data_IF_325955073995
#
_entry.id   IF_325955073995
#
_cell.length_a   1.000
_cell.length_b   1.000
_cell.length_c   1.000
_cell.angle_alpha   90.00
_cell.angle_beta   90.00
_cell.angle_gamma   90.00
#
_symmetry.space_group_name_H-M   'P 1'
#
loop_
_entity.id
_entity.type
_entity.pdbx_description
1 polymer ?
#
# COMPACT_ATOMS: atom_id res chain seq x y z
N UNK A 1 64.65 -4.18 -12.40
CA UNK A 1 64.49 -4.40 -11.12
C UNK A 1 63.02 -3.50 -10.57
N UNK A 2 62.56 -4.10 -9.36
CA UNK A 2 61.60 -3.73 -8.87
C UNK A 2 61.41 -2.26 -8.25
N UNK A 3 59.07 -1.85 -7.99
CA UNK A 3 59.03 -0.86 -7.11
C UNK A 3 58.61 0.31 -7.52
N UNK A 4 56.99 0.60 -7.47
CA UNK A 4 56.64 2.02 -7.41
C UNK A 4 56.21 2.67 -6.26
N UNK A 5 56.08 3.69 -5.83
CA UNK A 5 54.60 3.98 -5.88
C UNK A 5 53.71 5.33 -6.21
N UNK A 6 52.40 5.04 -6.57
CA UNK A 6 51.28 5.83 -6.49
C UNK A 6 51.32 6.79 -6.32
N UNK A 7 50.57 7.93 -6.63
CA UNK A 7 49.61 9.42 -6.09
C UNK A 7 48.77 9.63 -7.14
N UNK A 8 47.58 9.47 -6.93
CA UNK A 8 46.27 10.07 -7.60
C UNK A 8 45.89 11.52 -7.07
N UNK A 9 46.26 13.00 -6.64
CA UNK A 9 46.11 13.85 -6.64
C UNK A 9 46.09 15.01 -7.50
N UNK A 10 44.97 15.51 -8.13
CA UNK A 10 44.67 16.50 -8.74
C UNK A 10 43.44 16.78 -9.45
N UNK A 11 42.03 16.59 -9.14
CA UNK A 11 41.04 17.35 -10.01
C UNK A 11 40.40 18.13 -8.74
N UNK A 12 39.91 19.44 -8.32
CA UNK A 12 38.92 20.22 -7.59
C UNK A 12 39.55 21.61 -8.52
N UNK A 13 38.91 22.09 -9.06
CA UNK A 13 38.83 23.48 -8.83
C UNK A 13 37.54 24.23 -10.26
N UNK A 14 36.45 24.78 -10.05
CA UNK A 14 35.44 25.37 -10.56
C UNK A 14 34.39 24.33 -11.70
N UNK A 15 32.86 24.40 -11.26
CA UNK A 15 32.33 25.92 -10.42
C UNK A 15 31.04 26.37 -10.94
N UNK A 16 30.04 25.76 -11.10
CA UNK A 16 28.48 26.66 -11.29
C UNK A 16 27.83 25.25 -11.39
N UNK A 17 26.35 25.93 -10.86
CA UNK A 17 25.16 25.81 -10.78
C UNK A 17 24.56 24.16 -10.77
N UNK A 18 24.56 23.48 -9.98
CA UNK A 18 23.40 22.28 -10.27
C UNK A 18 21.96 22.65 -9.16
N UNK A 19 20.93 22.55 -9.92
CA UNK A 19 19.72 22.97 -9.45
C UNK A 19 19.42 21.10 -8.12
N UNK A 20 18.92 20.86 -7.06
CA UNK A 20 19.29 20.19 -6.31
C UNK A 20 17.39 19.68 -6.49
N UNK A 21 17.79 18.58 -7.67
CA UNK A 21 16.33 17.45 -7.89
C UNK A 21 17.54 16.26 -6.57
N UNK A 22 16.49 16.05 -5.63
CA UNK A 22 17.05 15.00 -4.86
C UNK A 22 15.77 13.97 -5.63
N UNK A 23 16.23 12.98 -6.46
CA UNK A 23 15.58 11.89 -6.31
C UNK A 23 16.34 10.63 -5.10
N UNK A 24 15.80 10.21 -3.93
CA UNK A 24 15.81 9.27 -3.31
C UNK A 24 15.81 7.98 -4.64
N UNK A 25 17.10 7.70 -5.15
CA UNK A 25 17.20 6.35 -5.75
C UNK A 25 17.75 5.42 -4.79
N UNK A 26 17.70 4.95 -3.57
CA UNK A 26 17.75 4.12 -2.65
C UNK A 26 18.45 3.31 -3.24
N UNK A 27 20.24 3.07 -3.73
CA UNK A 27 21.15 2.27 -3.43
C UNK A 27 22.19 3.05 -2.02
N UNK A 28 21.91 2.26 -0.73
CA UNK A 28 22.88 2.52 0.11
C UNK A 28 23.50 1.81 0.41
N UNK A 29 24.81 1.38 -0.03
CA UNK A 29 26.01 1.16 0.14
C UNK A 29 26.87 2.31 0.48
N UNK A 30 27.20 2.25 2.31
CA UNK A 30 28.48 2.46 2.28
C UNK A 30 28.27 4.40 2.72
N UNK A 31 28.25 5.18 3.91
CA UNK A 31 28.61 6.05 4.40
C UNK A 31 28.66 5.18 6.38
N UNK A 32 29.13 4.38 6.53
CA UNK A 32 29.19 3.96 7.92
C UNK A 32 30.49 4.86 8.48
N UNK A 33 29.96 5.86 9.32
CA UNK A 33 30.90 6.59 10.46
C UNK A 33 30.86 5.52 11.69
N UNK A 34 31.90 5.75 12.68
CA UNK A 34 32.19 5.19 13.65
C UNK A 34 31.06 5.31 14.91
N UNK A 35 29.27 4.94 14.64
CA UNK A 35 28.36 4.63 15.66
C UNK A 35 28.08 3.73 15.21
N UNK A 36 28.49 2.69 14.49
CA UNK A 36 28.32 1.16 14.51
C UNK A 36 28.70 0.69 15.44
N UNK A 37 28.09 0.07 16.23
CA UNK A 37 28.79 -1.05 17.27
C UNK A 37 27.94 -0.71 18.68
N UNK A 38 26.23 -0.98 18.56
CA UNK A 38 25.24 -1.20 19.39
C UNK A 38 24.30 -2.01 18.71
N UNK A 39 24.78 -2.77 17.45
CA UNK A 39 23.62 -3.73 17.28
C UNK A 39 23.63 -4.50 18.51
N UNK A 40 22.65 -4.43 19.49
CA UNK A 40 22.10 -5.11 20.05
C UNK A 40 21.84 -6.53 19.13
N UNK A 41 22.84 -7.79 19.76
CA UNK A 41 22.05 -9.14 19.52
C UNK A 41 21.22 -9.28 19.52
N UNK A 42 19.49 -9.03 19.33
CA UNK A 42 18.53 -9.13 19.50
C UNK A 42 18.42 -10.70 19.43
N UNK A 43 18.24 -11.50 20.45
CA UNK A 43 18.13 -13.23 20.70
C UNK A 43 16.16 -13.65 19.93
N UNK A 44 16.14 -12.63 19.55
CA UNK A 44 14.81 -12.97 18.72
C UNK A 44 14.57 -12.09 17.26
N UNK A 45 13.56 -13.05 16.34
CA UNK A 45 13.10 -12.42 15.45
C UNK A 45 12.71 -10.93 15.39
N UNK A 46 12.91 -10.23 14.30
CA UNK A 46 12.17 -8.84 14.80
C UNK A 46 12.46 -7.81 15.40
N UNK A 47 11.47 -7.48 16.36
CA UNK A 47 12.09 -6.32 17.35
C UNK A 47 11.77 -6.82 19.07
N UNK A 48 11.87 -8.34 18.96
CA UNK A 48 11.33 -8.98 20.37
C UNK A 48 10.31 -9.40 20.60
N UNK A 49 9.67 -9.88 21.59
CA UNK A 49 7.84 -10.15 22.06
C UNK A 49 7.28 -8.94 22.10
N UNK A 50 5.82 -8.58 21.95
CA UNK A 50 5.36 -8.17 21.81
C UNK A 50 4.90 -7.86 23.85
N UNK A 51 4.83 -6.63 24.04
CA UNK A 51 4.58 -6.57 25.95
C UNK A 51 2.75 -6.43 25.73
N UNK A 52 2.27 -6.74 26.83
CA UNK A 52 0.58 -6.20 26.91
C UNK A 52 0.84 -4.64 27.31
N UNK A 53 -0.38 -3.41 26.09
CA UNK A 53 -0.26 -2.40 26.78
C UNK A 53 -1.34 -1.99 28.16
N UNK A 54 -0.71 -1.64 28.73
CA UNK A 54 -1.53 -0.70 29.79
C UNK A 54 -2.76 0.00 29.62
N UNK A 55 -2.71 0.46 28.60
CA UNK A 55 -4.22 1.32 28.07
C UNK A 55 -4.72 0.47 27.27
N UNK A 56 -4.13 -1.07 26.94
CA UNK A 56 -5.20 -1.49 26.44
C UNK A 56 -5.65 -1.24 24.39
N UNK A 57 -4.76 -0.83 23.97
CA UNK A 57 -4.81 -0.60 22.54
C UNK A 57 -3.97 -1.60 21.87
N UNK A 58 -2.74 -1.22 22.19
CA UNK A 58 -1.41 -1.65 21.22
C UNK A 58 -0.43 -2.16 22.42
N UNK A 59 -0.48 -3.48 22.29
CA UNK A 59 0.76 -4.47 22.87
C UNK A 59 2.06 -4.04 21.57
N UNK A 60 2.91 -3.89 22.14
CA UNK A 60 4.30 -3.07 21.10
C UNK A 60 5.32 -3.83 21.84
N UNK A 61 6.39 -3.94 21.10
CA UNK A 61 7.74 -4.71 21.67
C UNK A 61 8.49 -3.99 22.65
N UNK A 62 9.48 -4.21 23.34
CA UNK A 62 10.00 -3.38 24.57
C UNK A 62 10.90 -2.17 23.96
N UNK A 63 10.62 -0.72 24.15
CA UNK A 63 11.03 0.11 24.03
C UNK A 63 10.05 1.11 22.71
N UNK A 64 9.37 0.64 22.65
CA UNK A 64 8.28 0.81 21.56
C UNK A 64 7.66 2.01 22.40
N UNK A 65 6.68 2.85 21.25
CA UNK A 65 5.53 3.37 22.14
C UNK A 65 4.53 4.08 21.09
N UNK A 66 3.22 4.79 21.22
CA UNK A 66 2.66 5.13 20.36
C UNK A 66 1.92 6.40 20.91
N UNK A 67 1.34 7.52 19.84
CA UNK A 67 0.52 8.05 20.06
C UNK A 67 -0.66 8.50 19.31
N UNK A 68 -1.89 8.33 20.26
CA UNK A 68 -3.15 8.78 18.92
C UNK A 68 -2.91 9.83 18.15
N UNK A 69 -2.78 9.79 16.87
CA UNK A 69 -2.81 10.85 15.76
C UNK A 69 -4.51 11.65 15.87
N UNK A 70 -5.50 10.40 15.57
CA UNK A 70 -7.12 10.51 15.13
C UNK A 70 -7.85 9.56 15.85
N UNK A 71 -8.80 10.01 15.95
CA UNK A 71 -10.18 8.86 16.40
C UNK A 71 -10.79 9.02 16.03
N UNK A 72 -12.01 8.46 15.03
CA UNK A 72 -13.32 8.61 14.57
C UNK A 72 -14.29 9.28 15.73
N UNK A 73 -14.88 9.98 15.41
CA UNK A 73 -16.11 10.28 16.23
C UNK A 73 -15.73 11.02 17.40
N UNK A 74 -14.25 10.97 17.83
CA UNK A 74 -13.58 12.14 18.68
C UNK A 74 -12.83 13.22 18.41
N UNK A 75 -11.82 12.91 17.38
CA UNK A 75 -11.20 13.86 16.62
C UNK A 75 -11.60 15.07 15.88
N UNK A 76 -11.05 16.24 15.73
CA UNK A 76 -12.26 17.40 15.03
C UNK A 76 -11.49 17.68 13.92
N UNK A 77 -12.04 17.69 12.36
CA UNK A 77 -11.62 18.60 11.35
C UNK A 77 -11.88 19.44 11.65
N UNK A 78 -10.78 20.51 10.85
CA UNK A 78 -10.98 21.95 10.77
C UNK A 78 -12.24 22.55 10.19
N UNK A 79 -13.25 21.70 9.93
CA UNK A 79 -14.90 22.49 9.61
C UNK A 79 -15.58 21.52 10.24
N UNK A 80 -14.82 21.19 12.28
CA UNK A 80 -15.76 20.70 12.75
C UNK A 80 -16.20 20.10 13.22
N UNK A 81 -16.37 18.79 11.79
CA UNK A 81 -17.11 17.50 11.94
C UNK A 81 -16.18 16.47 12.45
N UNK A 82 -16.65 15.54 13.30
CA UNK A 82 -15.55 14.44 13.60
C UNK A 82 -14.72 14.16 12.38
N UNK A 83 -13.53 13.12 12.94
CA UNK A 83 -12.94 12.45 11.67
C UNK A 83 -13.66 11.24 11.23
N UNK A 84 -13.40 10.95 10.39
CA UNK A 84 -14.27 9.99 9.59
C UNK A 84 -14.12 8.05 10.30
N UNK A 85 -15.01 7.37 9.95
CA UNK A 85 -14.66 6.11 10.54
C UNK A 85 -13.93 5.32 9.30
N UNK A 86 -13.90 4.35 9.76
CA UNK A 86 -13.10 3.38 8.95
C UNK A 86 -11.84 3.84 8.46
N UNK A 87 -10.31 4.57 9.05
CA UNK A 87 -9.13 4.36 8.61
C UNK A 87 -8.56 3.60 7.83
N UNK A 88 -8.31 3.91 6.50
CA UNK A 88 -7.48 2.65 5.65
C UNK A 88 -6.31 2.73 5.37
N UNK A 89 -5.83 2.73 4.32
CA UNK A 89 -4.93 2.97 3.11
C UNK A 89 -4.08 4.22 3.25
N UNK A 90 -3.05 4.52 3.66
CA UNK A 90 -2.40 6.13 4.79
C UNK A 90 -1.21 6.46 3.58
N UNK A 91 -1.26 7.55 3.17
CA UNK A 91 -0.19 8.07 1.83
C UNK A 91 0.57 8.51 2.90
N UNK A 92 2.01 8.45 3.49
CA UNK A 92 2.82 9.78 4.37
C UNK A 92 3.69 10.36 3.26
N UNK A 93 3.74 11.80 3.92
CA UNK A 93 4.84 12.46 2.52
C UNK A 93 5.40 13.51 3.39
N UNK A 94 6.31 13.88 3.05
CA UNK A 94 7.08 14.78 3.92
C UNK A 94 6.46 16.22 3.75
N UNK A 95 6.13 16.77 5.27
CA UNK A 95 5.59 18.06 5.65
C UNK A 95 6.51 18.65 5.85
N UNK A 96 6.22 20.20 6.35
CA UNK A 96 6.72 21.50 7.03
C UNK A 96 7.70 21.25 8.55
N UNK A 97 6.46 20.39 9.26
CA UNK A 97 7.00 20.59 10.81
C UNK A 97 6.90 19.15 10.96
N UNK A 98 6.83 17.92 9.59
CA UNK A 98 7.12 16.84 10.14
C UNK A 98 6.69 16.02 8.72
N UNK A 99 5.15 15.12 9.16
CA UNK A 99 4.66 14.57 7.87
C UNK A 99 3.34 15.19 7.61
N UNK A 100 2.74 14.70 6.38
CA UNK A 100 1.37 14.82 5.90
C UNK A 100 1.12 13.63 5.63
N UNK A 101 -0.39 13.09 5.94
CA UNK A 101 -0.56 12.12 6.04
C UNK A 101 -2.11 12.61 5.16
N UNK A 102 -2.65 11.60 3.79
CA UNK A 102 -3.53 11.36 3.03
C UNK A 102 -3.88 10.28 3.73
N UNK A 103 -5.24 9.81 4.58
CA UNK A 103 -5.66 8.84 5.14
C UNK A 103 -7.07 8.42 4.22
N UNK A 104 -7.16 7.52 3.78
CA UNK A 104 -8.36 6.45 2.91
C UNK A 104 -9.42 6.33 4.30
N UNK A 105 -10.76 6.31 4.05
CA UNK A 105 -12.18 6.20 4.53
C UNK A 105 -12.74 5.04 3.56
N UNK A 106 -12.68 4.04 4.57
CA UNK A 106 -13.27 2.57 3.62
C UNK A 106 -15.19 2.40 3.99
N UNK A 107 -15.54 3.74 3.65
CA UNK A 107 -17.01 4.16 4.11
C UNK A 107 -17.55 3.58 2.72
N UNK A 108 -18.15 2.30 2.96
CA UNK A 108 -19.09 1.95 1.66
C UNK A 108 -20.79 1.87 1.69
N UNK A 109 -21.36 1.91 3.16
CA UNK A 109 -22.94 2.22 3.86
C UNK A 109 -23.18 2.68 4.23
N UNK A 110 -23.47 2.65 5.51
CA UNK A 110 -24.15 3.31 6.47
C UNK A 110 -23.31 3.37 8.06
N UNK A 111 -21.88 3.42 7.80
CA UNK A 111 -20.96 3.35 8.93
C UNK A 111 -20.69 4.69 9.33
N UNK A 112 -21.11 4.92 10.76
CA UNK A 112 -20.30 6.24 11.42
C UNK A 112 -20.01 6.98 10.73
N UNK A 113 -20.11 8.80 10.40
CA UNK A 113 -19.20 9.81 10.44
C UNK A 113 -18.75 9.52 8.98
N UNK A 114 -19.47 9.69 7.96
CA UNK A 114 -18.67 9.63 6.91
C UNK A 114 -18.31 10.36 6.70
N UNK A 115 -16.84 10.19 5.22
CA UNK A 115 -16.49 11.91 5.16
C UNK A 115 -17.11 13.16 4.95
N UNK A 116 -17.13 14.44 5.22
CA UNK A 116 -18.10 15.31 5.16
C UNK A 116 -17.72 16.00 3.47
N UNK A 117 -19.15 15.67 3.08
CA UNK A 117 -19.57 16.69 1.66
C UNK A 117 -19.01 17.87 1.79
N UNK A 118 -17.96 18.15 0.89
CA UNK A 118 -17.76 19.45 0.93
C UNK A 118 -17.73 19.81 -0.72
N UNK A 119 -18.28 21.60 -0.62
CA UNK A 119 -18.24 21.88 -2.08
C UNK A 119 -17.24 21.98 -3.13
N UNK A 120 -16.89 21.53 -4.09
CA UNK A 120 -15.96 21.37 -4.62
C UNK A 120 -14.74 20.30 -4.75
N UNK A 121 -14.91 19.78 -3.40
CA UNK A 121 -14.49 18.48 -3.25
C UNK A 121 -14.97 17.13 -3.39
N UNK A 122 -16.46 17.40 -3.54
CA UNK A 122 -16.95 16.00 -3.40
C UNK A 122 -17.51 15.12 -5.08
N UNK A 123 -16.61 14.01 -5.30
CA UNK A 123 -17.15 13.27 -6.43
C UNK A 123 -18.72 13.05 -6.87
N UNK A 124 -19.09 12.38 -6.11
CA UNK A 124 -20.78 11.80 -5.89
C UNK A 124 -21.20 12.23 -4.30
N UNK A 125 -22.36 12.88 -4.17
CA UNK A 125 -23.12 13.15 -2.81
C UNK A 125 -23.47 12.06 -2.19
N UNK A 126 -23.97 11.06 -3.08
CA UNK A 126 -24.93 9.56 -2.02
C UNK A 126 -23.38 9.20 -1.57
N UNK A 127 -22.30 8.82 -1.81
CA UNK A 127 -21.44 8.27 -1.18
C UNK A 127 -20.38 8.63 0.01
N UNK A 128 -20.20 8.15 0.93
CA UNK A 128 -19.66 8.13 2.52
C UNK A 128 -18.09 8.42 2.45
N UNK A 129 -17.37 7.75 1.37
CA UNK A 129 -16.22 7.58 1.24
C UNK A 129 -15.49 8.61 1.41
N UNK A 130 -14.11 8.87 1.10
CA UNK A 130 -13.15 9.44 0.98
C UNK A 130 -11.67 9.63 1.46
N UNK A 131 -11.42 10.53 1.46
CA UNK A 131 -9.68 10.72 1.91
C UNK A 131 -9.68 12.22 2.89
N UNK A 132 -9.22 11.67 4.07
CA UNK A 132 -8.88 13.11 5.18
C UNK A 132 -7.22 13.00 4.99
N UNK A 133 -6.99 14.77 4.85
CA UNK A 133 -5.08 14.71 4.72
C UNK A 133 -4.97 15.55 6.15
N UNK A 134 -4.68 14.55 7.12
CA UNK A 134 -3.80 15.22 9.00
C UNK A 134 -2.20 15.76 8.78
N UNK A 135 -2.30 16.49 8.96
CA UNK A 135 -0.26 17.18 9.71
C UNK A 135 -0.10 16.66 10.57
N UNK A 136 0.85 16.59 10.95
CA UNK A 136 1.57 16.28 12.02
C UNK A 136 3.61 16.69 12.35
N UNK A 137 3.61 16.76 13.59
CA UNK A 137 4.97 17.53 13.40
C UNK A 137 5.78 16.20 13.88
N UNK A 138 7.03 17.00 13.48
CA UNK A 138 8.53 15.68 14.06
C UNK A 138 8.07 14.84 14.59
N UNK A 139 7.21 14.99 15.90
CA UNK A 139 7.12 13.82 17.36
C UNK A 139 6.03 12.93 17.21
N UNK A 140 5.46 13.09 15.70
CA UNK A 140 3.88 12.47 15.35
C UNK A 140 2.59 13.36 16.08
N UNK A 141 2.93 14.44 16.76
CA UNK A 141 1.52 15.03 17.28
C UNK A 141 0.73 15.77 16.56
N UNK A 142 -0.73 15.58 16.33
CA UNK A 142 -1.22 16.07 15.15
C UNK A 142 -1.15 17.74 15.30
N UNK A 143 -0.98 18.02 14.48
CA UNK A 143 -1.20 19.56 13.92
C UNK A 143 -3.15 20.00 13.72
N UNK A 144 -3.29 19.47 12.44
CA UNK A 144 -4.37 19.42 11.80
C UNK A 144 -5.26 18.51 10.91
N UNK A 145 -6.14 18.57 10.70
CA UNK A 145 -7.20 17.49 9.75
C UNK A 145 -8.10 17.86 9.16
N UNK A 146 -8.11 17.79 7.63
CA UNK A 146 -9.19 18.25 6.99
C UNK A 146 -9.85 17.20 5.00
N UNK A 147 -10.34 17.55 4.98
CA UNK A 147 -11.01 16.56 3.99
C UNK A 147 -10.34 16.98 2.91
N UNK A 148 -10.05 15.95 1.72
CA UNK A 148 -8.70 15.98 0.70
C UNK A 148 -9.95 15.56 -0.31
N UNK A 149 -10.95 14.38 -0.20
CA UNK A 149 -11.39 14.55 -1.52
C UNK A 149 -12.79 13.63 -0.81
N UNK A 150 -13.79 13.82 -1.10
CA UNK A 150 -15.11 13.22 -0.40
C UNK A 150 -15.94 12.80 -2.07
N UNK A 151 -17.01 11.70 -1.09
CA UNK A 151 -17.95 11.31 -2.22
C UNK A 151 -17.32 10.50 -3.37
N UNK A 152 -16.31 9.77 -3.21
CA UNK A 152 -16.04 8.09 -3.05
C UNK A 152 -16.39 7.45 -2.09
N UNK A 153 -16.07 6.15 -2.78
CA UNK A 153 -16.82 4.80 -2.09
C UNK A 153 -15.82 3.61 -1.72
N UNK A 154 -16.01 3.33 -0.86
CA UNK A 154 -14.91 2.21 -0.31
C UNK A 154 -13.74 2.42 -0.51
N UNK A 155 -13.15 3.45 0.00
CA UNK A 155 -12.06 3.99 -0.31
C UNK A 155 -11.08 3.17 0.76
N UNK A 156 -9.71 1.45 -0.12
CA UNK A 156 -9.56 0.52 0.76
C UNK A 156 -8.28 1.51 0.53
N UNK A 157 -7.02 0.74 -0.13
CA UNK A 157 -6.21 1.40 0.09
C UNK A 157 -5.41 2.08 -0.76
N UNK A 158 -3.83 2.10 -1.43
CA UNK A 158 -3.88 3.17 -2.88
C UNK A 158 -2.63 3.09 -2.95
N UNK A 159 -1.49 4.11 -3.40
CA UNK A 159 -0.31 4.34 -3.39
C UNK A 159 0.64 5.65 -3.94
N UNK A 160 1.61 5.82 -3.35
CA UNK A 160 2.16 6.78 -3.86
C UNK A 160 2.79 7.12 -5.18
N UNK A 161 2.64 8.05 -6.04
CA UNK A 161 3.43 8.57 -6.84
C UNK A 161 4.52 8.94 -6.72
N UNK A 162 5.56 9.15 -7.57
CA UNK A 162 6.80 9.45 -7.54
C UNK A 162 7.31 10.58 -7.63
N UNK A 163 5.75 11.34 -7.73
CA UNK A 163 6.02 12.71 -7.84
C UNK A 163 5.30 13.57 -6.50
N UNK A 164 5.12 12.49 -5.73
CA UNK A 164 4.29 13.31 -3.94
C UNK A 164 3.32 13.29 -3.86
N UNK A 165 2.29 12.16 -4.99
CA UNK A 165 0.52 12.71 -4.56
C UNK A 165 0.33 11.33 -4.19
N UNK A 166 -1.03 11.00 -3.28
CA UNK A 166 -1.58 9.61 -3.27
C UNK A 166 -2.26 9.47 -4.09
N UNK A 167 -2.67 7.84 -4.88
CA UNK A 167 -3.62 7.45 -5.54
C UNK A 167 -4.18 6.48 -4.65
N UNK A 168 -5.68 6.91 -4.41
CA UNK A 168 -7.23 6.76 -3.69
C UNK A 168 -7.67 5.80 -4.52
N UNK A 169 -7.99 4.17 -3.59
CA UNK A 169 -8.40 3.49 -4.78
C UNK A 169 -10.07 2.98 -4.00
N UNK A 170 -11.00 3.16 -5.02
CA UNK A 170 -12.49 2.78 -4.92
C UNK A 170 -12.47 1.22 -5.13
N UNK A 171 -12.55 0.40 -4.04
CA UNK A 171 -12.58 -0.99 -3.83
C UNK A 171 -14.36 -1.24 -4.19
N UNK A 172 -14.82 -1.06 -4.94
CA UNK A 172 -16.54 -1.35 -5.73
C UNK A 172 -16.83 -1.75 -6.92
N UNK A 173 -17.89 -2.17 -7.50
CA UNK A 173 -17.76 -1.86 -8.95
C UNK A 173 -19.44 -1.45 -9.34
N UNK A 174 -19.93 -0.54 -7.89
CA UNK A 174 -21.03 0.17 -7.42
C UNK A 174 -20.89 0.99 -8.81
N UNK A 175 -22.52 1.00 -9.82
CA UNK A 175 -23.23 1.76 -10.63
C UNK A 175 -24.18 3.07 -10.24
N UNK A 176 -24.20 4.08 -11.22
CA UNK A 176 -24.75 5.11 -10.80
C UNK A 176 -26.22 3.97 -11.51
N UNK A 177 -27.09 4.96 -10.31
CA UNK A 177 -28.43 4.45 -10.38
C UNK A 177 -29.04 5.18 -9.53
N UNK A 178 -30.02 4.81 -8.13
CA UNK A 178 -30.62 5.80 -7.31
C UNK A 178 -29.81 6.71 -6.11
N UNK A 179 -29.00 5.26 -5.29
CA UNK A 179 -27.79 5.83 -4.29
C UNK A 179 -27.14 6.58 -4.73
N UNK A 180 -26.51 6.53 -5.96
CA UNK A 180 -25.33 6.71 -6.41
C UNK A 180 -25.77 7.93 -7.98
N UNK A 181 -25.06 8.88 -8.15
CA UNK A 181 -25.10 9.62 -8.86
C UNK A 181 -24.68 9.23 -10.38
N UNK A 182 -23.11 9.19 -10.25
CA UNK A 182 -22.39 8.19 -10.67
C UNK A 182 -21.73 6.72 -10.55
N UNK A 183 -21.01 6.61 -11.58
CA UNK A 183 -20.31 5.00 -11.71
C UNK A 183 -19.04 5.11 -10.78
N UNK A 184 -18.60 4.54 -9.59
CA UNK A 184 -17.73 4.14 -8.80
C UNK A 184 -17.05 2.97 -9.61
N UNK A 185 -15.87 2.59 -8.56
CA UNK A 185 -14.76 1.58 -8.47
C UNK A 185 -13.66 2.28 -9.48
N UNK A 186 -12.93 3.24 -9.28
CA UNK A 186 -12.50 4.13 -10.04
C UNK A 186 -11.24 4.82 -8.97
N UNK A 187 -9.59 4.62 -9.52
CA UNK A 187 -8.57 5.51 -8.68
C UNK A 187 -8.65 6.99 -8.94
N UNK A 188 -8.65 7.66 -8.11
CA UNK A 188 -8.32 8.83 -7.82
C UNK A 188 -6.67 9.90 -7.55
N UNK A 189 -6.41 10.68 -7.79
CA UNK A 189 -5.09 11.52 -7.55
C UNK A 189 -5.71 12.48 -6.37
N UNK A 190 -4.86 12.25 -5.20
CA UNK A 190 -4.95 13.44 -4.30
C UNK A 190 -3.69 13.72 -4.08
N UNK A 191 -3.57 15.38 -3.58
CA UNK A 191 -2.46 16.16 -3.87
C UNK A 191 -2.36 16.46 -2.20
N UNK A 192 -1.35 15.73 -1.46
CA UNK A 192 -1.37 16.00 -0.09
C UNK A 192 -0.78 17.29 0.23
N UNK A 193 -0.63 18.60 -0.26
CA UNK A 193 0.30 19.72 -0.15
C UNK A 193 -0.79 20.93 -0.55
N UNK A 194 -1.38 20.42 -1.50
CA UNK A 194 -2.52 21.98 -2.40
C UNK A 194 -4.08 21.32 -2.50
N UNK A 195 -4.73 21.39 -1.55
CA UNK A 195 -5.97 21.60 -1.52
C UNK A 195 -6.62 21.68 -2.43
N UNK A 196 -6.32 22.76 -3.49
CA UNK A 196 -7.02 23.80 -4.59
C UNK A 196 -6.73 22.49 -5.84
N UNK A 197 -6.14 21.70 -5.23
CA UNK A 197 -5.64 20.54 -6.78
C UNK A 197 -6.76 19.26 -6.76
N UNK A 198 -7.23 19.38 -5.60
CA UNK A 198 -8.16 18.38 -5.11
C UNK A 198 -9.22 18.87 -5.44
N UNK A 199 -9.48 19.73 -6.04
CA UNK A 199 -11.20 20.49 -6.05
C UNK A 199 -11.66 19.53 -7.42
N UNK A 200 -12.87 19.24 -7.93
CA UNK A 200 -13.74 18.72 -8.43
C UNK A 200 -13.23 17.08 -9.46
N UNK A 201 -12.85 15.94 -8.01
CA UNK A 201 -11.99 14.99 -8.40
C UNK A 201 -12.76 14.19 -9.84
N UNK A 202 -11.90 14.00 -10.24
CA UNK A 202 -11.27 13.23 -11.25
C UNK A 202 -11.30 12.05 -11.42
N UNK A 203 -12.13 10.76 -11.80
CA UNK A 203 -11.78 9.05 -11.93
C UNK A 203 -10.64 9.18 -12.98
N UNK A 204 -9.60 8.80 -12.80
CA UNK A 204 -8.82 8.00 -13.67
C UNK A 204 -9.08 6.76 -14.27
N UNK A 205 -9.98 7.08 -15.09
CA UNK A 205 -10.81 6.22 -15.94
C UNK A 205 -9.82 5.32 -16.32
N UNK A 206 -8.69 5.80 -17.21
CA UNK A 206 -8.01 4.84 -18.19
C UNK A 206 -7.22 3.74 -17.44
N UNK A 207 -7.07 3.61 -15.91
CA UNK A 207 -6.58 2.59 -14.91
C UNK A 207 -7.88 1.44 -14.72
N UNK A 208 -9.02 1.80 -15.35
CA UNK A 208 -10.19 0.97 -15.33
C UNK A 208 -10.84 1.01 -14.06
N UNK A 209 -12.19 0.18 -14.64
CA UNK A 209 -13.48 -0.10 -13.73
C UNK A 209 -13.32 -1.25 -12.87
N UNK A 210 -13.02 -1.47 -11.41
CA UNK A 210 -13.25 -2.71 -10.80
C UNK A 210 -12.96 -2.50 -9.47
N UNK A 211 -13.61 -3.52 -8.38
CA UNK A 211 -12.76 -2.81 -7.15
C UNK A 211 -10.85 -3.04 -7.08
N UNK A 212 -10.94 -1.81 -7.15
CA UNK A 212 -8.95 -1.57 -6.58
C UNK A 212 -8.84 -1.68 -5.00
N UNK A 213 -7.79 -2.47 -4.78
CA UNK A 213 -7.09 -2.61 -3.36
C UNK A 213 -6.08 -1.34 -4.09
N UNK A 214 -4.96 -1.33 -4.06
CA UNK A 214 -3.87 -0.46 -4.15
C UNK A 214 -3.16 -0.62 -5.28
N UNK A 215 -1.93 0.40 -5.86
CA UNK A 215 -1.41 0.33 -6.44
C UNK A 215 0.52 0.99 -6.21
N UNK A 216 1.01 0.18 -7.52
CA UNK A 216 2.62 0.25 -7.01
C UNK A 216 3.06 1.47 -8.49
N UNK A 217 3.42 2.16 -8.62
CA UNK A 217 4.05 3.12 -9.72
C UNK A 217 5.44 3.20 -9.62
N UNK A 218 5.49 2.60 -11.06
CA UNK A 218 6.86 2.51 -11.75
C UNK A 218 7.99 4.36 -11.24
N UNK A 219 8.96 4.32 -11.00
CA UNK A 219 9.29 5.61 -10.62
C UNK A 219 9.78 5.81 -12.22
N UNK A 220 10.26 5.10 -13.15
CA UNK A 220 11.14 5.10 -13.99
C UNK A 220 10.53 5.34 -15.15
N UNK A 221 9.62 4.48 -15.14
CA UNK A 221 8.41 4.40 -16.60
C UNK A 221 7.00 4.84 -16.68
N UNK A 222 6.98 5.22 -15.13
CA UNK A 222 5.71 5.71 -14.92
C UNK A 222 4.40 4.32 -15.06
N UNK A 223 4.41 3.66 -15.38
CA UNK A 223 3.58 2.15 -15.28
C UNK A 223 3.13 2.15 -13.70
N UNK A 224 1.66 1.92 -13.86
CA UNK A 224 1.41 1.62 -12.50
C UNK A 224 0.67 0.20 -12.55
N UNK A 225 1.14 -0.71 -11.21
CA UNK A 225 0.51 -1.50 -10.92
C UNK A 225 -0.60 -2.03 -10.66
N UNK A 226 -1.55 -2.47 -10.40
CA UNK A 226 -3.36 -2.64 -9.60
C UNK A 226 -3.34 -3.82 -9.18
N UNK A 227 -4.47 -4.32 -8.00
CA UNK A 227 -4.55 -5.49 -7.37
C UNK A 227 -6.44 -5.02 -7.63
N UNK A 228 -6.81 -5.83 -7.34
CA UNK A 228 -8.38 -6.52 -7.79
C UNK A 228 -8.43 -7.30 -6.28
N UNK A 229 -8.86 -6.75 -5.58
CA UNK A 229 -9.76 -8.07 -4.53
C UNK A 229 -11.02 -7.91 -5.32
N UNK A 230 -11.30 -9.51 -5.61
CA UNK A 230 -12.31 -9.82 -6.14
C UNK A 230 -12.54 -11.37 -5.62
N UNK A 231 -13.92 -11.78 -5.73
CA UNK A 231 -14.59 -12.91 -6.22
C UNK A 231 -15.32 -13.47 -7.37
N UNK A 232 -15.46 -14.67 -7.40
CA UNK A 232 -16.57 -15.61 -8.80
C UNK A 232 -17.04 -14.39 -10.16
N UNK A 233 -15.54 -14.61 -10.67
CA UNK A 233 -14.38 -15.39 -10.37
C UNK A 233 -13.00 -14.42 -10.01
N UNK A 234 -12.20 -15.15 -9.51
CA UNK A 234 -11.23 -14.67 -8.10
C UNK A 234 -10.40 -13.41 -9.25
N UNK A 235 -9.92 -12.35 -8.35
CA UNK A 235 -9.39 -11.20 -9.23
C UNK A 235 -7.81 -11.37 -9.79
N UNK A 236 -7.80 -9.92 -10.19
CA UNK A 236 -6.95 -9.94 -11.31
C UNK A 236 -5.73 -9.02 -10.82
N UNK A 237 -4.51 -9.26 -11.12
CA UNK A 237 -3.31 -8.35 -11.14
C UNK A 237 -2.89 -7.90 -12.46
N UNK A 238 -2.87 -6.25 -12.17
CA UNK A 238 -2.64 -5.49 -13.74
C UNK A 238 -2.01 -4.43 -13.95
N UNK A 239 -1.10 -4.40 -15.24
CA UNK A 239 -0.34 -3.16 -15.49
C UNK A 239 -1.41 -2.15 -16.17
N UNK A 240 -0.80 -1.01 -16.05
CA UNK A 240 -1.23 0.07 -16.97
C UNK A 240 0.31 0.61 -17.03
N UNK A 241 0.33 0.81 -18.51
CA UNK A 241 1.27 1.59 -18.80
C UNK A 241 1.09 2.91 -20.16
N UNK A 242 1.61 4.08 -19.30
CA UNK A 242 1.06 4.51 -20.08
C UNK A 242 1.49 5.45 -21.41
N UNK A 243 0.97 5.92 -22.54
CA UNK A 243 0.98 6.70 -23.80
C UNK A 243 2.74 7.33 -24.04
N UNK A 244 2.83 7.29 -25.11
CA UNK A 244 4.11 7.26 -25.46
C UNK A 244 4.26 9.22 -25.63
N UNK A 245 5.46 9.48 -24.90
CA UNK A 245 4.98 10.74 -24.15
C UNK A 245 4.51 11.19 -23.05
N UNK A 246 4.02 10.51 -22.29
CA UNK A 246 3.63 10.75 -21.04
C UNK A 246 4.89 11.60 -20.21
N UNK A 247 4.47 12.18 -19.43
CA UNK A 247 5.49 12.60 -18.54
C UNK A 247 4.79 12.90 -16.82
N UNK A 248 5.65 12.18 -16.05
CA UNK A 248 5.02 11.71 -14.43
C UNK A 248 4.76 13.45 -13.99
N UNK A 249 4.53 13.50 -12.72
CA UNK A 249 4.59 15.07 -12.34
C UNK A 249 3.00 15.12 -11.60
N UNK A 250 3.27 16.31 -10.64
CA UNK A 250 1.70 16.65 -9.93
C UNK A 250 0.84 17.25 -10.62
N UNK A 251 -0.55 16.46 -11.02
CA UNK A 251 -1.32 16.74 -11.77
C UNK A 251 -1.29 16.28 -13.22
N UNK A 252 -0.53 15.51 -13.85
CA UNK A 252 -0.50 14.79 -14.98
C UNK A 252 -1.23 13.63 -15.14
N UNK A 253 -1.51 12.67 -14.20
CA UNK A 253 -2.42 11.92 -14.18
C UNK A 253 -4.18 12.56 -14.37
N UNK A 254 -4.40 13.71 -13.46
CA UNK A 254 -5.52 14.18 -13.89
C UNK A 254 -5.63 15.10 -14.98
N UNK A 255 -4.84 15.57 -15.66
CA UNK A 255 -4.50 16.37 -16.84
C UNK A 255 -4.80 15.60 -18.24
N UNK A 256 -4.46 14.12 -18.05
CA UNK A 256 -4.45 13.05 -18.97
C UNK A 256 -6.00 12.22 -18.68
N UNK A 257 -6.33 12.13 -17.70
CA UNK A 257 -7.74 11.51 -17.81
C UNK A 257 -8.50 12.80 -18.15
N UNK A 258 -8.19 14.33 -18.33
CA UNK A 258 -9.35 15.48 -18.78
C UNK A 258 -9.04 15.71 -20.16
N UNK A 259 -8.43 14.81 -20.65
CA UNK A 259 -8.51 14.82 -22.17
C UNK A 259 -9.37 14.10 -23.21
N UNK A 260 -9.88 14.56 -24.01
CA UNK A 260 -11.49 14.15 -24.95
C UNK A 260 -10.45 12.52 -24.84
N UNK A 261 -9.44 11.69 -24.83
CA UNK A 261 -9.48 10.40 -25.33
C UNK A 261 -8.83 9.65 -23.67
N UNK A 262 -8.91 10.70 -22.32
CA UNK A 262 -8.26 10.60 -21.43
C UNK A 262 -8.83 8.83 -20.72
N UNK A 263 -9.78 8.61 -20.99
CA UNK A 263 -10.19 7.59 -20.56
C UNK A 263 -10.17 5.98 -21.08
N UNK A 264 -9.45 6.63 -21.96
CA UNK A 264 -8.40 5.49 -22.59
C UNK A 264 -7.45 5.42 -23.14
N UNK A 265 -6.72 6.12 -22.69
CA UNK A 265 -4.70 6.63 -22.66
C UNK A 265 -4.20 5.60 -22.16
N UNK A 266 -2.98 5.17 -23.23
CA UNK A 266 -2.58 3.92 -22.72
C UNK A 266 -2.82 2.60 -22.42
N UNK A 267 -1.91 1.38 -21.87
CA UNK A 267 -2.44 0.19 -22.06
C UNK A 267 -3.12 -0.53 -21.05
N UNK A 268 -3.98 -1.06 -20.22
CA UNK A 268 -4.29 -1.63 -19.16
C UNK A 268 -4.37 -3.11 -19.67
N UNK A 269 -3.80 -3.80 -18.83
CA UNK A 269 -3.40 -5.69 -19.40
C UNK A 269 -3.52 -6.42 -17.90
N UNK A 270 -4.09 -7.24 -18.22
CA UNK A 270 -3.93 -8.45 -16.63
C UNK A 270 -2.75 -9.76 -16.86
N UNK A 271 -2.28 -9.77 -15.58
CA UNK A 271 -0.83 -10.51 -15.90
C UNK A 271 -1.54 -12.04 -15.94
N UNK A 272 -0.61 -12.62 -17.03
CA UNK A 272 -0.55 -13.94 -17.00
C UNK A 272 1.00 -15.03 -16.66
N UNK A 273 0.76 -15.45 -16.09
CA UNK A 273 2.30 -16.40 -15.39
C UNK A 273 2.24 -18.04 -15.74
N UNK A 274 3.80 -18.33 -15.99
CA UNK A 274 4.39 -18.98 -16.89
C UNK A 274 5.31 -19.83 -15.84
N UNK A 275 5.27 -20.73 -15.62
CA UNK A 275 6.31 -22.19 -15.50
C UNK A 275 6.95 -22.49 -16.31
N UNK A 276 8.02 -22.29 -16.89
CA UNK A 276 8.11 -23.11 -18.88
C UNK A 276 7.05 -22.41 -19.57
N UNK A 277 6.58 -23.51 -20.25
CA UNK A 277 5.71 -23.26 -20.84
C UNK A 277 4.30 -23.57 -20.90
N UNK A 278 4.54 -24.05 -19.51
CA UNK A 278 3.09 -24.50 -18.62
C UNK A 278 2.44 -23.01 -18.16
N UNK A 279 0.57 -23.03 -18.48
CA UNK A 279 0.28 -21.75 -18.11
C UNK A 279 0.02 -22.19 -16.62
N UNK A 280 -0.34 -21.09 -15.47
CA UNK A 280 -0.67 -21.01 -14.36
C UNK A 280 -1.80 -19.91 -14.34
N UNK A 281 -2.62 -21.20 -13.88
CA UNK A 281 -4.21 -20.08 -13.92
C UNK A 281 -4.06 -19.22 -12.87
N UNK A 282 -3.74 -19.90 -11.04
CA UNK A 282 -3.83 -19.22 -10.14
C UNK A 282 -2.68 -19.30 -9.28
N UNK A 283 -2.51 -18.32 -8.44
CA UNK A 283 -1.26 -18.03 -7.78
C UNK A 283 -1.36 -18.91 -6.49
N UNK A 284 -2.43 -19.41 -5.70
CA UNK A 284 -2.31 -20.52 -4.98
C UNK A 284 -1.85 -21.88 -5.33
N UNK A 285 -1.08 -22.17 -6.63
CA UNK A 285 -0.55 -23.40 -7.22
C UNK A 285 0.80 -22.79 -6.49
N UNK A 286 0.82 -21.70 -6.30
CA UNK A 286 2.75 -21.64 -5.33
C UNK A 286 2.50 -21.86 -4.06
N UNK A 287 2.87 -22.73 -3.55
CA UNK A 287 3.39 -23.16 -2.14
C UNK A 287 4.84 -23.49 -1.32
N UNK A 288 5.43 -22.49 -1.74
CA UNK A 288 6.76 -22.72 -1.60
C UNK A 288 7.54 -21.83 -2.10
N UNK A 289 8.14 -20.53 -0.47
CA UNK A 289 8.59 -19.50 -0.50
C UNK A 289 9.98 -19.48 -2.20
N UNK A 290 10.75 -18.76 -2.67
CA UNK A 290 11.33 -18.44 -3.82
C UNK A 290 10.64 -19.33 -5.70
N UNK A 291 9.35 -20.14 -5.36
CA UNK A 291 8.71 -20.11 -6.68
C UNK A 291 8.52 -18.85 -7.52
N UNK A 292 8.82 -19.28 -8.49
CA UNK A 292 8.86 -18.07 -9.86
C UNK A 292 8.58 -18.31 -10.87
N UNK A 293 7.61 -17.42 -11.01
CA UNK A 293 6.92 -17.59 -12.64
C UNK A 293 7.01 -16.38 -13.46
N UNK A 294 7.64 -16.77 -14.40
CA UNK A 294 7.39 -15.41 -15.75
C UNK A 294 6.42 -15.01 -16.50
N UNK A 295 5.61 -13.47 -16.65
CA UNK A 295 5.14 -12.41 -16.59
C UNK A 295 4.62 -12.54 -18.06
N UNK A 296 3.47 -12.84 -18.93
CA UNK A 296 2.95 -11.87 -19.84
C UNK A 296 1.72 -10.87 -19.48
N UNK A 297 1.74 -10.38 -20.69
CA UNK A 297 0.70 -9.41 -20.12
C UNK A 297 -0.62 -9.34 -21.47
N UNK A 298 -1.83 -8.97 -20.98
CA UNK A 298 -2.86 -9.37 -21.70
C UNK A 298 -3.37 -8.37 -21.86
N UNK A 299 -3.91 -7.37 -23.09
CA UNK A 299 -4.41 -6.42 -23.02
C UNK A 299 -6.34 -6.67 -22.74
N UNK A 300 -6.53 -6.00 -21.37
CA UNK A 300 -7.98 -5.75 -21.25
C UNK A 300 -8.47 -5.29 -21.92
N UNK A 301 -9.91 -5.96 -23.04
CA UNK A 301 -10.92 -5.24 -23.76
C UNK A 301 -11.90 -4.22 -23.36
N UNK A 302 -12.37 -4.39 -22.16
CA UNK A 302 -13.48 -3.03 -21.56
C UNK A 302 -13.02 -2.82 -20.69
N UNK A 303 -11.91 -1.90 -20.41
CA UNK A 303 -11.57 -1.50 -18.77
C UNK A 303 -12.66 -0.60 -17.88
N UNK A 304 -13.40 -0.25 -18.60
CA UNK A 304 -14.59 0.83 -17.99
C UNK A 304 -15.60 -0.19 -17.33
N UNK A 305 -15.44 -1.38 -17.83
CA UNK A 305 -16.31 -2.56 -17.34
C UNK A 305 -17.66 -2.57 -17.98
N UNK A 306 -17.87 -1.39 -18.63
CA UNK A 306 -19.59 -0.95 -19.50
C UNK A 306 -20.72 -1.85 -19.17
N UNK A 307 -20.68 -3.35 -19.72
CA UNK A 307 -21.15 -4.06 -19.44
C UNK A 307 -20.79 -5.65 -18.72
N UNK A 308 -19.56 -6.00 -18.52
CA UNK A 308 -19.28 -7.22 -17.95
C UNK A 308 -17.48 -6.53 -16.88
N UNK A 309 -17.71 -7.09 -15.88
CA UNK A 309 -16.94 -6.75 -14.78
C UNK A 309 -15.47 -7.21 -15.60
N UNK A 310 -14.30 -6.23 -15.38
CA UNK A 310 -13.15 -6.86 -16.09
C UNK A 310 -12.33 -8.12 -15.89
N UNK A 311 -12.56 -8.55 -14.71
CA UNK A 311 -11.96 -9.71 -14.64
C UNK A 311 -12.98 -10.95 -15.07
N UNK A 312 -14.61 -10.95 -15.84
CA UNK A 312 -15.18 -11.47 -16.19
C UNK A 312 -15.22 -11.78 -17.78
N UNK A 313 -14.06 -10.87 -18.54
CA UNK A 313 -13.96 -11.06 -19.80
C UNK A 313 -13.23 -11.76 -20.04
N UNK A 314 -12.29 -12.50 -19.60
CA UNK A 314 -11.37 -13.74 -19.33
C UNK A 314 -11.47 -14.84 -19.63
N UNK A 315 -11.05 -16.04 -19.75
CA UNK A 315 -10.41 -17.23 -19.46
C UNK A 315 -9.70 -17.84 -18.26
N UNK A 316 -9.54 -18.64 -18.13
CA UNK A 316 -8.28 -19.39 -16.94
C UNK A 316 -6.87 -19.47 -17.91
N UNK A 317 -7.35 -19.87 -18.91
CA UNK A 317 -6.16 -20.10 -19.71
C UNK A 317 -5.45 -18.46 -20.13
N UNK A 318 -6.07 -17.63 -20.20
CA UNK A 318 -5.52 -16.64 -20.63
C UNK A 318 -4.76 -15.89 -19.48
N UNK A 319 -4.95 -15.43 -18.01
CA UNK A 319 -5.09 -14.89 -17.31
C UNK A 319 -4.90 -15.59 -15.90
N UNK A 320 -3.53 -15.34 -15.09
CA UNK A 320 -3.70 -15.68 -13.62
C UNK A 320 -4.03 -15.01 -13.05
N UNK A 321 -5.17 -15.71 -11.95
CA UNK A 321 -6.21 -15.45 -11.28
C UNK A 321 -5.27 -15.43 -9.49
N UNK A 322 -5.92 -14.41 -8.56
CA UNK A 322 -5.39 -14.63 -7.10
C UNK A 322 -7.05 -14.52 -6.33
N UNK A 323 -7.22 -15.23 -5.12
CA UNK A 323 -8.31 -14.36 -4.15
C UNK A 323 -7.58 -13.58 -3.56
N UNK A 324 -8.24 -12.18 -2.96
CA UNK A 324 -7.81 -11.48 -2.34
C UNK A 324 -6.71 -10.94 -2.61
N UNK A 325 -6.63 -9.93 -3.68
CA UNK A 325 -5.42 -9.34 -4.26
C UNK A 325 -5.50 -7.78 -3.31
N UNK A 326 -4.77 -7.79 -3.00
CA UNK A 326 -4.97 -6.84 -1.82
C UNK A 326 -3.79 -5.48 -2.05
N UNK A 327 -3.11 -5.31 -0.88
CA UNK A 327 -1.71 -4.29 -0.49
C UNK A 327 -1.02 -4.17 -1.78
N UNK A 328 -0.31 -3.02 -2.39
CA UNK A 328 0.78 -2.71 -2.68
C UNK A 328 2.31 -1.98 -2.85
N UNK A 329 2.79 -2.39 -3.17
CA UNK A 329 3.94 -1.07 -2.68
C UNK A 329 5.33 -1.43 -3.88
N UNK A 330 5.61 -0.25 -4.23
CA UNK A 330 7.18 0.13 -5.16
C UNK A 330 8.17 0.16 -4.14
N UNK A 331 9.60 -1.09 -4.44
CA UNK A 331 10.36 -1.01 -4.05
C UNK A 331 11.28 -1.81 -4.21
N UNK A 332 12.63 -1.95 -4.48
CA UNK A 332 13.46 -2.52 -4.93
C UNK A 332 13.58 -2.77 -6.11
N UNK A 333 13.37 -1.67 -7.15
CA UNK A 333 13.14 -2.06 -7.93
C UNK A 333 11.82 -2.54 -8.92
N UNK A 334 10.58 -2.95 -8.01
CA UNK A 334 10.05 -3.36 -8.37
C UNK A 334 8.81 -3.51 -7.65
N UNK A 335 7.65 -4.42 -7.99
CA UNK A 335 6.22 -4.27 -6.89
C UNK A 335 5.97 -5.35 -6.04
N UNK A 336 5.98 -5.25 -5.19
CA UNK A 336 5.74 -6.24 -3.71
C UNK A 336 3.80 -6.12 -3.86
N UNK A 337 3.27 -7.51 -3.65
CA UNK A 337 1.69 -7.13 -3.45
C UNK A 337 1.53 -8.17 -2.80
N UNK A 338 0.37 -8.71 -2.32
CA UNK A 338 -0.11 -9.68 -1.47
C UNK A 338 -1.45 -10.29 -2.09
N UNK A 339 -1.37 -11.53 -1.68
CA UNK A 339 -3.19 -12.25 -1.49
C UNK A 339 -3.28 -12.93 0.10
N UNK A 340 -4.18 -12.40 0.53
CA UNK A 340 -4.59 -12.06 1.68
C UNK A 340 -4.45 -13.86 2.09
N UNK A 341 -5.81 -14.57 1.20
CA UNK A 341 -6.23 -15.77 1.87
C UNK A 341 -6.04 -16.85 0.41
N UNK A 342 -6.26 -18.11 0.16
CA UNK A 342 -7.11 -18.88 -0.47
C UNK A 342 -7.62 -20.11 0.04
N UNK A 343 -8.86 -20.50 -0.39
CA UNK A 343 -9.92 -21.60 -0.09
C UNK A 343 -9.98 -22.12 -0.93
N UNK A 344 -10.46 -23.90 -1.00
CA UNK A 344 -10.86 -24.41 -2.20
C UNK A 344 -12.47 -23.92 -2.50
N UNK A 345 -13.14 -23.23 -1.88
CA UNK A 345 -14.30 -22.88 -2.39
C UNK A 345 -14.55 -21.84 -3.42
N UNK A 346 -13.35 -20.48 -2.72
CA UNK A 346 -13.71 -19.82 -3.49
C UNK A 346 -12.77 -20.09 -5.18
N UNK A 347 -12.28 -21.20 -5.29
CA UNK A 347 -12.11 -22.12 -7.00
C UNK A 347 -10.48 -22.00 -6.44
N UNK A 348 -9.91 -21.67 -5.59
CA UNK A 348 -8.26 -22.00 -5.35
C UNK A 348 -7.48 -23.48 -5.27
N UNK A 349 -6.30 -23.87 -5.91
CA UNK A 349 -5.96 -24.61 -6.02
C UNK A 349 -5.77 -25.76 -4.84
N UNK A 350 -4.49 -24.68 -3.95
CA UNK A 350 -4.30 -24.78 -2.77
C UNK A 350 -4.64 -23.80 -1.79
N UNK A 351 -5.09 -24.20 -0.09
CA UNK A 351 -5.29 -23.10 0.86
C UNK A 351 -4.01 -22.60 1.53
N UNK A 352 -4.08 -21.17 1.55
CA UNK A 352 -3.13 -20.17 2.62
C UNK A 352 -3.38 -19.25 3.22
N UNK A 353 -3.32 -19.02 4.22
CA UNK A 353 -3.29 -17.48 4.87
C UNK A 353 -2.71 -16.30 4.85
N UNK A 354 -1.54 -16.50 3.35
CA UNK A 354 -1.06 -15.32 3.02
C UNK A 354 0.09 -15.42 2.17
N UNK A 355 0.01 -14.80 1.06
CA UNK A 355 1.36 -14.25 0.34
C UNK A 355 1.99 -13.13 -0.13
N UNK A 356 3.22 -13.21 0.30
CA UNK A 356 3.95 -11.49 0.04
C UNK A 356 4.60 -12.02 -1.62
N UNK A 357 3.92 -11.47 -2.66
CA UNK A 357 4.95 -11.45 -4.24
C UNK A 357 5.70 -10.20 -4.16
N UNK A 358 6.93 -10.73 -5.55
CA UNK A 358 7.30 -9.64 -5.74
C UNK A 358 7.45 -9.84 -7.01
N UNK A 359 7.01 -8.96 -8.03
CA UNK A 359 6.91 -8.48 -9.46
C UNK A 359 8.49 -7.69 -9.81
N UNK A 360 8.89 -8.39 -10.59
CA UNK A 360 10.55 -7.42 -11.47
C UNK A 360 10.39 -7.12 -12.83
N UNK A 361 9.93 -5.65 -13.18
CA UNK A 361 9.73 -5.08 -14.55
C UNK A 361 10.78 -5.66 -15.42
N UNK A 362 12.06 -5.73 -14.78
CA UNK A 362 12.80 -6.11 -15.44
C UNK A 362 13.24 -7.31 -16.32
N UNK A 363 12.93 -8.49 -15.81
CA UNK A 363 12.88 -9.85 -15.74
C UNK A 363 11.68 -9.97 -16.50
N UNK A 364 10.48 -9.46 -16.15
CA UNK A 364 9.05 -9.83 -16.25
C UNK A 364 8.85 -11.11 -15.41
N UNK A 365 8.87 -11.26 -14.35
CA UNK A 365 8.86 -12.12 -13.42
C UNK A 365 7.64 -11.86 -12.14
N UNK A 366 7.27 -12.57 -11.66
CA UNK A 366 6.79 -12.88 -10.20
C UNK A 366 7.47 -13.80 -9.34
N UNK A 367 7.60 -13.62 -7.94
CA UNK A 367 7.96 -14.28 -7.29
C UNK A 367 7.54 -14.62 -5.90
N UNK A 368 7.14 -15.83 -5.23
CA UNK A 368 6.61 -15.64 -3.92
C UNK A 368 8.07 -15.29 -2.78
N UNK A 369 7.78 -14.48 -1.99
CA UNK A 369 8.87 -13.91 -1.48
C UNK A 369 8.27 -14.90 0.26
N UNK A 370 6.88 -14.32 0.65
CA UNK A 370 6.39 -15.29 1.99
C UNK A 370 5.22 -16.41 2.08
N UNK A 371 4.89 -17.06 2.51
CA UNK A 371 3.40 -17.88 2.42
C UNK A 371 3.26 -17.94 3.87
N UNK A 372 2.00 -17.87 4.35
CA UNK A 372 1.31 -18.14 5.47
C UNK A 372 0.54 -19.32 5.67
N UNK A 373 0.71 -20.43 6.04
CA UNK A 373 -0.13 -21.17 6.07
C UNK A 373 -1.61 -21.30 6.71
N UNK A 374 -2.16 -22.31 7.00
CA UNK A 374 -3.97 -21.85 7.39
C UNK A 374 -3.67 -22.06 9.38
N UNK A 375 -4.22 -20.93 9.21
CA UNK A 375 -4.14 -20.95 11.09
C UNK A 375 -5.54 -21.51 11.35
N UNK A 376 -5.30 -22.56 12.55
CA UNK A 376 -6.20 -23.53 13.08
C UNK A 376 -6.67 -22.67 14.35
N UNK A 377 -6.24 -22.18 14.45
CA UNK A 377 -6.79 -20.90 15.95
C UNK A 377 -6.58 -19.90 16.25
N UNK A 378 -7.29 -18.78 15.16
CA UNK A 378 -6.84 -17.54 14.76
C UNK A 378 -7.47 -16.77 16.23
N UNK A 379 -7.99 -17.27 17.22
CA UNK A 379 -8.64 -16.43 18.25
C UNK A 379 -6.86 -16.64 19.46
N UNK A 380 -6.49 -17.55 18.89
CA UNK A 380 -4.63 -17.82 19.90
C UNK A 380 -3.68 -17.07 19.25
N UNK A 381 -3.27 -16.37 19.64
CA UNK A 381 -1.57 -15.71 20.13
C UNK A 381 -0.69 -16.94 19.75
N UNK A 382 -0.34 -17.25 18.59
CA UNK A 382 0.32 -18.06 18.83
C UNK A 382 1.33 -17.82 17.46
N UNK A 383 1.51 -16.92 17.09
CA UNK A 383 2.54 -16.50 15.84
C UNK A 383 2.27 -17.11 14.47
N UNK A 384 1.18 -17.25 14.31
CA UNK A 384 -0.23 -17.96 13.35
C UNK A 384 -0.28 -16.35 12.35
N UNK A 385 -0.01 -15.99 11.52
CA UNK A 385 -0.50 -14.80 11.00
C UNK A 385 -1.10 -15.01 9.60
N UNK A 386 -2.34 -14.27 9.47
CA UNK A 386 -3.66 -14.49 8.71
C UNK A 386 -3.54 -13.31 7.75
N UNK A 387 -4.02 -13.52 7.00
CA UNK A 387 -4.81 -12.07 5.78
C UNK A 387 -4.13 -10.90 6.00
N UNK A 388 -2.92 -10.90 5.17
CA UNK A 388 -1.96 -9.92 4.96
C UNK A 388 -2.89 -9.06 4.30
N UNK A 389 -3.28 -7.54 4.42
CA UNK A 389 -3.72 -6.85 2.65
C UNK A 389 -2.91 -5.50 2.89
N UNK A 390 -2.85 -4.59 4.36
CA UNK A 390 -2.65 -3.29 3.68
C UNK A 390 -0.74 -3.54 4.09
N UNK A 391 0.13 -3.16 3.16
CA UNK A 391 1.52 -3.32 3.22
C UNK A 391 2.15 -1.81 3.15
N UNK A 392 3.76 -1.54 4.02
CA UNK A 392 4.52 -0.89 3.31
C UNK A 392 5.75 -1.68 3.18
N UNK A 393 6.72 -0.84 2.66
CA UNK A 393 8.06 -1.52 3.03
C UNK A 393 8.79 -0.56 3.77
N UNK A 394 9.63 -1.50 4.81
CA UNK A 394 10.38 -0.68 5.81
C UNK A 394 11.76 -0.01 5.02
N UNK A 395 11.99 1.26 5.57
CA UNK A 395 13.33 1.85 5.88
C UNK A 395 14.52 1.14 5.73
N UNK A 396 13.97 -0.12 7.43
CA UNK A 396 15.15 -0.84 7.33
C UNK A 396 15.40 -1.99 6.77
N UNK A 397 14.34 -2.27 5.92
CA UNK A 397 14.69 -3.53 4.66
C UNK A 397 13.52 -4.21 5.32
N UNK A 398 13.22 -5.01 4.53
CA UNK A 398 11.46 -6.17 4.54
C UNK A 398 10.32 -5.03 4.31
N UNK A 399 9.31 -5.83 4.73
CA UNK A 399 7.89 -5.22 4.56
C UNK A 399 7.24 -5.29 5.92
N UNK A 400 6.14 -4.51 6.20
CA UNK A 400 5.40 -4.54 7.47
C UNK A 400 4.13 -4.42 6.26
N UNK A 401 3.35 -5.55 7.10
CA UNK A 401 1.71 -6.69 6.55
C UNK A 401 1.09 -5.77 7.73
N UNK A 402 -0.43 -5.41 7.34
CA UNK A 402 -1.38 -5.39 7.92
C UNK A 402 -2.04 -6.27 8.01
N UNK A 403 -2.93 -7.17 9.18
CA UNK A 403 -4.14 -8.40 8.73
C UNK A 403 -5.15 -7.80 9.11
N UNK A 404 -5.85 -8.07 8.26
CA UNK A 404 -7.15 -8.48 7.77
C UNK A 404 -7.86 -10.11 8.26
N UNK A 405 -7.24 -10.47 8.80
CA UNK A 405 -7.92 -12.17 9.12
C UNK A 405 -8.56 -12.18 10.20
N UNK A 406 -8.47 -13.71 10.56
CA UNK A 406 -9.50 -14.32 11.33
C UNK A 406 -9.14 -13.71 12.88
N UNK A 407 -9.86 -13.60 13.90
CA UNK A 407 -9.52 -13.42 15.06
C UNK A 407 -8.68 -12.31 15.71
N UNK A 408 -7.09 -12.60 16.36
CA UNK A 408 -6.27 -11.60 16.35
C UNK A 408 -5.33 -10.88 15.55
N UNK A 409 -5.54 -9.73 14.99
CA UNK A 409 -4.95 -9.10 14.36
C UNK A 409 -3.87 -8.39 14.45
N UNK A 410 -2.77 -8.34 14.07
CA UNK A 410 -1.25 -7.65 14.16
C UNK A 410 -1.26 -6.78 13.03
N UNK A 411 -0.18 -5.62 13.47
CA UNK A 411 1.02 -5.33 12.11
C UNK A 411 2.33 -6.72 12.56
N UNK A 412 2.30 -6.98 10.85
CA UNK A 412 3.38 -7.93 10.55
C UNK A 412 4.28 -7.49 10.06
N UNK A 413 5.67 -8.29 10.42
CA UNK A 413 7.00 -7.40 9.64
C UNK A 413 7.60 -8.81 8.76
N UNK A 414 8.22 -8.71 7.53
CA UNK A 414 8.57 -9.96 7.26
C UNK A 414 9.61 -9.34 7.06
N UNK A 415 11.24 -10.20 7.19
CA UNK A 415 12.44 -9.89 7.19
C UNK A 415 12.90 -9.79 5.33
N UNK A 416 14.08 -9.51 4.75
CA UNK A 416 14.54 -9.73 3.45
C UNK A 416 14.62 -11.55 2.89
N UNK A 417 14.85 -11.63 4.50
CA UNK A 417 15.02 -13.10 3.80
C UNK A 417 13.44 -13.85 4.35
N UNK A 418 12.54 -13.47 4.24
CA UNK A 418 11.27 -14.03 4.43
C UNK A 418 10.69 -14.14 5.49
N UNK A 419 11.11 -14.29 6.85
CA UNK A 419 10.83 -14.51 8.06
C UNK A 419 9.71 -13.63 8.50
N UNK A 420 8.70 -14.10 9.12
CA UNK A 420 7.92 -13.40 9.75
C UNK A 420 8.16 -13.09 11.21
N UNK A 421 7.19 -11.94 11.58
CA UNK A 421 7.59 -11.44 13.29
C UNK A 421 6.31 -10.04 13.62
N UNK A 422 5.82 -10.43 14.92
CA UNK A 422 4.57 -9.81 14.98
C UNK A 422 5.29 -8.06 15.52
N UNK A 423 4.91 -7.07 15.00
CA UNK A 423 5.16 -5.82 15.20
C UNK A 423 4.99 -4.97 15.98
N UNK A 424 2.99 -5.36 15.96
CA UNK A 424 2.08 -4.99 16.71
C UNK A 424 0.91 -5.72 17.15
N UNK A 425 0.33 -5.99 18.00
CA UNK A 425 -1.34 -6.55 18.33
C UNK A 425 -1.96 -5.37 18.66
N UNK A 426 -3.07 -5.86 18.26
CA UNK A 426 -4.94 -4.90 18.35
C UNK A 426 -5.45 -5.43 19.70
N UNK A 427 -4.82 -4.53 21.08
CA UNK A 427 -5.74 -4.82 22.70
C UNK A 427 -6.77 -4.63 22.56
N UNK A 428 -7.45 -4.13 21.51
CA UNK A 428 -8.88 -3.28 22.06
C UNK A 428 -9.94 -4.75 21.42
N UNK A 429 -9.86 -5.09 20.54
CA UNK A 429 -11.05 -5.91 19.91
C UNK A 429 -10.65 -6.36 18.30
N UNK A 430 -11.29 -7.02 17.91
CA UNK A 430 -11.07 -8.09 16.41
C UNK A 430 -11.06 -7.51 15.36
N UNK A 431 -10.65 -5.96 14.90
CA UNK A 431 -10.80 -5.38 14.34
C UNK A 431 -9.40 -5.63 13.65
N UNK A 432 -8.89 -5.70 12.02
CA UNK A 432 -8.06 -5.10 11.39
C UNK A 432 -7.09 -4.21 11.49
N UNK A 433 -5.76 -4.15 11.65
CA UNK A 433 -5.09 -3.20 11.23
C UNK A 433 -5.18 -2.53 9.88
N UNK A 434 -5.07 -1.53 9.30
CA UNK A 434 -4.50 -0.85 7.77
C UNK A 434 -3.95 0.40 8.00
N UNK A 435 -3.39 0.85 6.90
CA UNK A 435 -2.61 2.00 6.44
C UNK A 435 -1.24 1.91 7.24
N UNK A 436 -0.38 1.29 7.30
CA UNK A 436 0.85 1.34 7.47
C UNK A 436 1.91 2.04 6.98
N UNK A 437 2.36 3.20 7.37
CA UNK A 437 3.44 3.83 6.02
C UNK A 437 4.42 4.49 7.16
N UNK A 438 5.59 4.45 6.75
CA UNK A 438 6.69 5.39 6.96
C UNK A 438 6.93 6.65 7.21
N UNK A 439 6.75 7.46 7.97
CA UNK A 439 7.82 9.00 7.70
C UNK A 439 8.79 8.90 6.88
N UNK A 440 8.88 10.02 6.20
CA UNK A 440 10.53 10.04 5.74
C UNK A 440 11.93 9.96 5.77
N UNK A 441 11.98 9.85 7.16
CA UNK A 441 12.75 9.87 8.07
C UNK A 441 12.98 8.25 8.97
N UNK A 442 12.07 7.53 8.81
CA UNK A 442 11.79 5.85 9.09
C UNK A 442 11.63 6.15 10.71
N UNK A 443 10.98 7.64 11.25
CA UNK A 443 11.22 7.52 12.95
C UNK A 443 10.14 6.92 13.19
N UNK A 444 8.81 7.64 12.32
CA UNK A 444 7.79 7.09 12.73
C UNK A 444 6.83 5.83 11.83
N UNK A 445 5.95 4.74 12.53
CA UNK A 445 5.27 4.01 11.33
C UNK A 445 4.12 4.63 11.97
N UNK A 446 3.46 5.55 10.90
CA UNK A 446 1.82 4.98 10.97
C UNK A 446 1.05 4.11 10.51
N UNK A 447 0.09 3.87 11.55
CA UNK A 447 -0.84 2.62 10.99
C UNK A 447 -2.05 3.00 11.54
N UNK A 448 -3.15 2.08 11.68
CA UNK A 448 -4.49 2.43 11.76
C UNK A 448 -5.41 1.01 12.04
N UNK A 449 -6.70 1.09 13.62
CA UNK A 449 -6.87 -0.06 13.73
C UNK A 449 -8.80 0.72 13.02
N UNK A 450 -9.14 0.13 12.18
CA UNK A 450 -10.19 0.34 11.19
C UNK A 450 -11.63 0.46 11.94
N UNK A 451 -11.91 -0.26 13.18
CA UNK A 451 -12.78 -0.16 13.37
C UNK A 451 -12.97 -0.14 14.85
N UNK A 452 -12.92 1.07 15.91
CA UNK A 452 -13.71 2.11 15.85
C UNK A 452 -13.00 3.26 15.13
N UNK A 453 -11.61 3.25 14.56
CA UNK A 453 -11.20 3.90 14.02
C UNK A 453 -9.89 4.99 14.53
N UNK A 454 -9.09 4.40 14.79
CA UNK A 454 -7.69 5.09 15.24
C UNK A 454 -6.37 4.99 14.34
N UNK A 455 -6.00 6.47 14.20
CA UNK A 455 -4.47 6.62 13.49
C UNK A 455 -3.51 6.69 14.66
N UNK A 456 -2.55 5.87 14.37
CA UNK A 456 -1.37 6.09 15.30
C UNK A 456 -0.20 6.37 15.02
N UNK A 457 0.09 7.02 15.34
CA UNK A 457 2.19 7.08 15.30
C UNK A 457 2.91 6.37 16.29
N UNK A 458 3.88 5.82 15.26
CA UNK A 458 4.16 4.33 16.63
C UNK A 458 5.89 4.58 15.97
N UNK A 459 6.57 4.94 17.22
CA UNK A 459 7.95 5.24 18.00
C UNK A 459 8.70 3.98 18.37
N UNK A 460 9.90 4.28 18.16
CA UNK A 460 10.90 2.90 18.65
C UNK A 460 11.85 3.08 18.64
N UNK A 461 12.75 2.22 18.89
CA UNK A 461 14.08 1.79 18.58
C UNK A 461 14.73 0.92 17.18
N UNK A 462 13.66 1.66 16.11
CA UNK A 462 13.66 1.70 14.90
C UNK A 462 15.11 1.18 14.36
N UNK A 463 15.22 -0.29 13.76
CA UNK A 463 16.60 -0.44 12.99
C UNK A 463 16.33 -1.59 11.93
N UNK A 464 17.27 -2.13 11.94
CA UNK A 464 16.98 -3.66 10.58
C UNK A 464 16.48 -4.74 12.16
N UNK A 465 15.48 -5.33 11.53
CA UNK A 465 15.31 -6.37 12.10
C UNK A 465 15.70 -7.30 12.12
N UNK A 466 15.70 -8.62 13.33
CA UNK A 466 16.85 -9.40 13.50
C UNK A 466 16.30 -10.71 12.33
N UNK A 467 16.98 -11.83 11.77
CA UNK A 467 16.34 -13.05 11.41
C UNK A 467 17.12 -13.95 12.55
N UNK A 468 17.77 -13.39 13.87
CA UNK A 468 18.10 -14.82 14.93
C UNK A 468 16.87 -15.43 14.99
N UNK A 469 16.80 -16.80 15.12
CA UNK A 469 15.71 -17.67 15.46
C UNK A 469 15.62 -17.56 16.75
N UNK A 470 14.94 -17.24 17.76
CA UNK A 470 14.61 -17.64 19.52
C UNK A 470 15.37 -18.75 19.91
N UNK A 471 16.42 -18.68 20.34
CA UNK A 471 17.28 -19.70 20.71
C UNK A 471 16.64 -20.81 21.96
#
# INVERSE_FOLDING_TARGET
MTSSPISRRAVLRGGAAGGLGIVVAGNLEAIAGPVAARAATRPAVGYGELVPDPAGLLALPPGFSYTIVAQAGVTLLESGQPTPSDADGTGCFLGREGSVLVNNHEIGGAEPFPVPPLAGLTYDPGAGGGTTTIEVDGDGKRIREYVSVAGTHNNCAGGITPWGTWLTCEETEQRAGVKYLKDHGYVFEVDPHDRSANENPVPLKFLGRYSHEAVAVDPYTHSIFLTEDAGGPNGLYFRWTPPAGFRGGKGALRALAQRPDGGTAGSLQAMSCYLGSQHIADLSEATAPGTRYRVEWVDVPDRDAKTVSVRKQFTDEQVTRSRKLEGAWWADGGAYFVASFARHDDGSVNEHDGQVWFYDPRTETVTLKTIFGVNQDPDADAGNFDGPDNITVSPYGGVILAEDGEGVSHLVGVTAEGKAYPLARNELNDSEFTGPTFSADGKILFANIQSPGYVFAITGPWGRPSNADVA
#
